data_IF_986562495229
#
_entry.id   IF_986562495229
#
_cell.length_a   1.000
_cell.length_b   1.000
_cell.length_c   1.000
_cell.angle_alpha   90.00
_cell.angle_beta   90.00
_cell.angle_gamma   90.00
#
_symmetry.space_group_name_H-M   'P 1'
#
loop_
_entity.id
_entity.type
_entity.pdbx_description
1 polymer ?
#
# COMPACT_ATOMS: atom_id res chain seq x y z
N UNK A 1 18.58 -53.67 30.15
CA UNK A 1 18.04 -54.13 28.91
C UNK A 1 18.84 -54.92 27.67
N UNK A 2 19.23 -56.17 27.48
CA UNK A 2 20.33 -56.45 26.36
C UNK A 2 19.52 -56.09 25.04
N UNK A 3 19.97 -56.13 23.90
CA UNK A 3 20.29 -56.75 22.99
C UNK A 3 19.50 -55.73 21.47
N UNK A 4 20.85 -56.02 20.79
CA UNK A 4 20.70 -55.83 18.93
C UNK A 4 20.03 -54.24 18.16
N UNK A 5 20.91 -53.64 17.84
CA UNK A 5 21.05 -53.46 16.45
C UNK A 5 20.43 -54.36 15.31
N UNK A 6 20.08 -53.47 13.93
CA UNK A 6 19.76 -53.36 12.42
C UNK A 6 17.86 -54.52 12.27
N UNK A 7 17.46 -53.97 11.39
CA UNK A 7 17.87 -53.76 10.30
C UNK A 7 17.24 -53.36 9.00
N UNK A 8 17.92 -52.60 7.71
CA UNK A 8 16.91 -52.15 7.06
C UNK A 8 16.24 -52.92 6.12
N UNK A 9 15.05 -52.83 5.66
CA UNK A 9 14.55 -53.61 4.58
C UNK A 9 13.60 -53.04 4.21
N UNK A 10 12.86 -52.24 2.78
CA UNK A 10 12.13 -52.44 2.11
C UNK A 10 10.94 -53.28 1.58
N UNK A 11 10.21 -53.65 1.78
CA UNK A 11 9.04 -53.94 0.62
C UNK A 11 7.72 -53.85 0.60
N UNK A 12 7.39 -53.29 -0.80
CA UNK A 12 6.65 -53.52 -1.04
C UNK A 12 5.30 -54.48 -1.54
N UNK A 13 4.54 -54.21 -0.93
CA UNK A 13 3.52 -55.30 -1.29
C UNK A 13 2.12 -54.75 -1.52
N UNK A 14 1.56 -54.61 -2.63
CA UNK A 14 0.42 -54.59 -3.16
C UNK A 14 -0.07 -56.18 -2.91
N UNK A 15 -1.08 -55.82 -2.10
CA UNK A 15 -1.94 -57.54 -2.45
C UNK A 15 -3.39 -57.49 -2.16
N UNK A 16 -4.41 -56.69 -3.53
CA UNK A 16 -5.90 -56.59 -3.18
C UNK A 16 -6.69 -58.10 -2.34
N UNK A 17 -7.39 -57.46 -1.77
CA UNK A 17 -8.20 -58.57 -0.87
C UNK A 17 -9.81 -58.49 -0.87
N UNK A 18 -10.52 -58.79 -2.16
CA UNK A 18 -12.01 -58.82 -2.37
C UNK A 18 -12.60 -60.08 -1.26
N UNK A 19 -14.01 -59.96 -1.29
CA UNK A 19 -14.73 -60.66 -1.07
C UNK A 19 -15.29 -60.70 0.88
N UNK A 20 -16.47 -60.74 0.95
CA UNK A 20 -17.91 -60.63 -0.22
C UNK A 20 -19.05 -60.15 1.06
N UNK A 21 -20.40 -59.93 0.87
CA UNK A 21 -21.62 -59.95 1.79
C UNK A 21 -22.84 -59.44 0.88
N UNK A 22 -23.30 -59.96 0.11
CA UNK A 22 -24.50 -60.10 -0.23
C UNK A 22 -25.54 -58.70 -0.17
N UNK A 23 -25.80 -58.35 -1.38
CA UNK A 23 -26.45 -59.08 -2.79
C UNK A 23 -27.56 -58.30 -3.01
N UNK A 24 -27.86 -57.88 -4.70
CA UNK A 24 -29.19 -57.88 -5.34
C UNK A 24 -29.29 -56.60 -5.83
N UNK A 25 -29.10 -56.67 -7.35
CA UNK A 25 -29.71 -55.75 -8.51
C UNK A 25 -29.21 -54.87 -9.16
N UNK A 26 -28.29 -54.97 -10.55
CA UNK A 26 -27.98 -53.77 -10.73
C UNK A 26 -27.14 -53.48 -11.87
N UNK A 27 -26.97 -55.02 -12.77
CA UNK A 27 -26.16 -54.86 -13.79
C UNK A 27 -24.85 -54.45 -14.05
N UNK A 28 -23.58 -55.46 -13.39
CA UNK A 28 -23.02 -55.82 -14.58
C UNK A 28 -22.02 -54.60 -15.18
N UNK A 29 -20.41 -54.58 -15.19
CA UNK A 29 -18.87 -55.22 -15.51
C UNK A 29 -19.43 -55.72 -16.61
N UNK A 30 -18.23 -55.31 -17.03
CA UNK A 30 -17.28 -56.30 -18.05
C UNK A 30 -17.71 -55.59 -19.78
N UNK A 31 -16.43 -55.17 -19.89
CA UNK A 31 -14.96 -55.49 -20.45
C UNK A 31 -13.87 -54.64 -20.42
N UNK A 32 -12.84 -55.46 -19.88
CA UNK A 32 -11.57 -55.23 -19.60
C UNK A 32 -11.10 -55.71 -21.43
N UNK A 33 -10.74 -54.74 -22.22
CA UNK A 33 -9.58 -54.87 -23.20
C UNK A 33 -8.70 -53.86 -23.22
N UNK A 34 -7.58 -54.38 -22.48
CA UNK A 34 -6.16 -53.92 -22.77
C UNK A 34 -6.33 -53.61 -24.45
N UNK A 35 -6.41 -52.61 -24.61
CA UNK A 35 -5.90 -52.26 -26.50
C UNK A 35 -5.00 -51.03 -26.41
N UNK A 36 -3.39 -51.66 -26.29
CA UNK A 36 -2.28 -50.78 -26.66
C UNK A 36 -2.65 -50.22 -27.93
N UNK A 37 -3.17 -49.53 -28.49
CA UNK A 37 -3.19 -48.63 -29.86
C UNK A 37 -4.01 -46.77 -29.99
N UNK A 38 -2.79 -46.32 -29.83
CA UNK A 38 -2.26 -44.89 -30.38
C UNK A 38 -3.94 -44.06 -30.28
N UNK A 39 -4.41 -43.45 -29.75
CA UNK A 39 -5.87 -42.48 -29.72
C UNK A 39 -5.70 -41.23 -28.30
N UNK A 40 -4.40 -40.55 -28.34
CA UNK A 40 -5.16 -38.93 -28.17
C UNK A 40 -6.21 -38.78 -28.80
N UNK A 41 -6.94 -37.53 -28.63
CA UNK A 41 -8.03 -37.58 -29.39
C UNK A 41 -9.42 -37.91 -28.95
N UNK A 42 -9.85 -38.15 -27.54
CA UNK A 42 -11.78 -38.03 -27.61
C UNK A 42 -12.22 -37.18 -26.70
N UNK A 43 -11.55 -36.40 -25.98
CA UNK A 43 -12.30 -35.27 -24.52
C UNK A 43 -12.80 -34.10 -25.12
N UNK A 44 -11.82 -33.35 -26.19
CA UNK A 44 -12.07 -32.16 -26.82
C UNK A 44 -13.15 -31.94 -27.46
N UNK A 45 -13.85 -32.62 -27.80
CA UNK A 45 -15.33 -32.72 -29.14
C UNK A 45 -16.39 -32.21 -28.36
N UNK A 46 -16.32 -32.65 -26.77
CA UNK A 46 -17.38 -32.21 -26.32
C UNK A 46 -17.63 -30.76 -25.57
N UNK A 47 -16.74 -30.63 -25.70
CA UNK A 47 -16.36 -29.08 -24.37
C UNK A 47 -16.56 -28.52 -25.98
N UNK A 48 -16.16 -28.26 -26.76
CA UNK A 48 -16.27 -27.81 -28.59
C UNK A 48 -17.76 -27.12 -28.85
N UNK A 49 -18.50 -28.05 -28.46
CA UNK A 49 -19.76 -27.26 -28.72
C UNK A 49 -20.71 -26.80 -27.81
N UNK A 50 -20.02 -26.50 -26.58
CA UNK A 50 -20.51 -25.80 -25.44
C UNK A 50 -20.10 -24.27 -25.12
N UNK A 51 -19.12 -24.27 -25.89
CA UNK A 51 -18.70 -22.69 -25.77
C UNK A 51 -18.83 -21.78 -27.13
N UNK A 52 -19.46 -20.54 -26.55
CA UNK A 52 -20.17 -19.12 -27.29
C UNK A 52 -18.81 -19.20 -28.12
N UNK A 53 -18.83 -18.82 -29.54
CA UNK A 53 -18.21 -18.45 -30.61
C UNK A 53 -17.81 -17.34 -30.29
N UNK A 54 -16.37 -17.21 -29.61
CA UNK A 54 -15.47 -16.15 -29.57
C UNK A 54 -15.35 -14.99 -30.59
N UNK A 55 -15.58 -13.81 -30.59
CA UNK A 55 -14.99 -13.22 -31.89
C UNK A 55 -13.27 -13.01 -31.58
N UNK A 56 -12.92 -13.15 -32.91
CA UNK A 56 -11.74 -13.05 -33.26
C UNK A 56 -10.78 -11.78 -33.05
N UNK A 57 -10.22 -11.62 -31.86
CA UNK A 57 -9.53 -10.76 -31.40
C UNK A 57 -7.82 -11.12 -32.07
N UNK A 58 -7.27 -10.68 -32.83
CA UNK A 58 -5.83 -10.60 -33.28
C UNK A 58 -5.51 -10.15 -32.11
N UNK A 59 -4.45 -11.05 -31.61
CA UNK A 59 -3.80 -10.87 -30.86
C UNK A 59 -2.67 -9.91 -30.32
N UNK A 60 -2.88 -8.59 -30.44
CA UNK A 60 -1.92 -7.97 -29.71
C UNK A 60 -0.90 -8.81 -28.87
N UNK A 61 0.17 -9.02 -29.43
CA UNK A 61 1.33 -9.07 -28.65
C UNK A 61 1.98 -8.00 -27.97
N UNK A 62 0.97 -8.14 -26.49
CA UNK A 62 1.68 -7.31 -25.26
C UNK A 62 2.57 -8.34 -24.63
N UNK A 63 3.64 -8.32 -24.97
CA UNK A 63 4.63 -8.84 -24.08
C UNK A 63 4.57 -8.96 -22.48
N UNK A 64 3.96 -9.82 -22.06
CA UNK A 64 3.81 -9.68 -20.84
C UNK A 64 4.67 -9.80 -19.85
N UNK A 65 6.20 -9.61 -20.23
CA UNK A 65 6.92 -9.49 -19.25
C UNK A 65 7.67 -7.96 -19.02
N UNK A 66 7.31 -6.74 -19.30
CA UNK A 66 7.61 -6.10 -18.82
C UNK A 66 7.25 -4.43 -18.79
N UNK A 67 7.06 -3.97 -17.53
CA UNK A 67 6.21 -3.00 -17.04
C UNK A 67 6.99 -1.57 -17.39
N UNK A 68 6.65 -1.16 -18.53
CA UNK A 68 7.37 0.06 -18.82
C UNK A 68 6.93 1.08 -18.41
N UNK A 69 7.35 2.17 -17.61
CA UNK A 69 6.79 3.12 -17.99
C UNK A 69 6.34 4.33 -18.30
N UNK A 70 5.60 4.74 -18.68
CA UNK A 70 5.12 5.49 -19.95
C UNK A 70 4.90 6.87 -18.94
N UNK A 71 5.61 8.01 -19.86
CA UNK A 71 5.04 9.85 -19.18
C UNK A 71 3.98 9.64 -20.32
N UNK A 72 2.37 9.35 -19.37
CA UNK A 72 1.40 10.29 -19.73
C UNK A 72 0.50 11.24 -19.16
N UNK A 73 0.45 12.19 -19.11
CA UNK A 73 -0.22 13.17 -18.13
C UNK A 73 -1.84 13.04 -18.05
N UNK A 74 -2.24 12.28 -18.57
CA UNK A 74 -3.73 11.65 -18.87
C UNK A 74 -3.74 10.17 -18.42
N UNK A 75 -3.14 10.15 -17.15
CA UNK A 75 -3.31 8.66 -16.69
C UNK A 75 -4.28 8.38 -15.95
N UNK A 76 -5.43 7.55 -15.74
CA UNK A 76 -6.55 7.03 -14.91
C UNK A 76 -6.06 6.75 -13.43
N UNK A 77 -6.49 7.48 -12.30
CA UNK A 77 -6.15 6.94 -11.02
C UNK A 77 -6.38 5.58 -10.38
N UNK A 78 -5.82 4.67 -10.55
CA UNK A 78 -6.40 2.88 -10.24
C UNK A 78 -6.16 3.01 -8.73
N UNK A 79 -7.39 2.17 -8.33
CA UNK A 79 -7.16 1.74 -7.10
C UNK A 79 -6.97 -0.03 -7.04
N UNK A 80 -6.00 0.11 -5.73
CA UNK A 80 -5.25 -1.52 -6.01
C UNK A 80 -5.77 -1.70 -4.74
N UNK A 81 -6.24 -3.50 -4.60
CA UNK A 81 -6.55 -4.11 -3.64
C UNK A 81 -5.38 -5.08 -3.38
N UNK A 82 -5.30 -6.00 -2.31
CA UNK A 82 -4.00 -6.49 -1.99
C UNK A 82 -2.74 -6.48 -2.47
N UNK A 83 -1.76 -7.27 -2.39
CA UNK A 83 -0.85 -7.29 -3.14
C UNK A 83 -0.11 -7.13 -4.47
N UNK A 84 0.76 -6.06 -5.42
CA UNK A 84 0.44 -6.58 -6.87
C UNK A 84 2.02 -5.74 -7.02
N UNK A 85 2.86 -5.98 -8.15
CA UNK A 85 4.00 -5.57 -8.91
C UNK A 85 3.10 -4.30 -9.49
N UNK A 86 3.19 -3.20 -9.31
CA UNK A 86 2.89 -2.10 -10.37
C UNK A 86 3.78 -1.09 -10.52
N UNK A 87 3.93 -0.28 -12.05
CA UNK A 87 4.69 0.90 -12.22
C UNK A 87 3.53 1.87 -12.46
N UNK A 88 4.17 2.65 -11.99
CA UNK A 88 3.04 4.24 -12.21
C UNK A 88 3.55 5.25 -13.27
N UNK A 89 2.64 6.44 -12.74
CA UNK A 89 2.83 7.54 -13.52
C UNK A 89 3.83 8.07 -13.11
N UNK A 90 4.91 8.78 -13.76
CA UNK A 90 5.96 9.59 -13.37
C UNK A 90 4.64 10.68 -13.22
N UNK A 91 5.27 11.57 -11.63
CA UNK A 91 4.72 12.89 -11.67
C UNK A 91 5.62 14.06 -11.98
N UNK A 92 6.94 14.17 -11.31
CA UNK A 92 7.73 15.01 -11.30
C UNK A 92 8.97 14.30 -11.59
N UNK A 93 9.64 15.40 -12.68
CA UNK A 93 11.15 14.40 -13.35
C UNK A 93 11.91 15.86 -13.14
N UNK A 94 13.26 15.97 -12.43
CA UNK A 94 13.76 17.23 -12.29
C UNK A 94 15.43 16.48 -11.78
N UNK A 95 16.17 17.56 -12.16
CA UNK A 95 17.73 17.21 -12.40
C UNK A 95 18.17 18.50 -11.24
N UNK A 96 19.68 18.44 -10.66
CA UNK A 96 19.68 18.90 -9.73
C UNK A 96 20.78 18.92 -9.18
N UNK A 97 22.08 20.21 -9.48
CA UNK A 97 23.06 20.24 -8.43
C UNK A 97 23.48 20.10 -10.10
N UNK A 98 23.93 20.41 -10.88
CA UNK A 98 24.70 20.97 -12.05
C UNK A 98 24.38 19.64 -12.98
N UNK A 99 22.95 18.63 -12.93
CA UNK A 99 22.86 17.20 -13.63
C UNK A 99 23.34 16.20 -12.67
N UNK A 100 23.51 16.53 -11.65
CA UNK A 100 24.23 15.25 -10.75
C UNK A 100 23.09 14.37 -10.29
N UNK A 101 21.95 14.97 -9.44
CA UNK A 101 21.00 14.88 -9.17
C UNK A 101 20.04 14.61 -10.18
N UNK A 102 19.05 12.97 -10.42
CA UNK A 102 18.09 13.00 -10.81
C UNK A 102 17.14 12.92 -9.68
N UNK A 103 15.65 13.57 -9.57
CA UNK A 103 14.91 13.40 -8.49
C UNK A 103 13.67 13.19 -9.61
N UNK A 104 12.86 11.85 -8.90
CA UNK A 104 11.54 11.14 -9.83
C UNK A 104 10.43 10.75 -8.69
N UNK A 105 9.18 11.73 -8.65
CA UNK A 105 8.14 10.87 -8.43
C UNK A 105 7.52 9.91 -8.98
N UNK A 106 7.03 8.72 -8.40
CA UNK A 106 6.22 7.79 -9.41
C UNK A 106 4.67 7.44 -8.54
N UNK A 107 3.91 7.86 -9.00
CA UNK A 107 2.57 7.33 -8.39
C UNK A 107 1.84 6.56 -8.36
N UNK A 108 1.81 5.27 -7.94
CA UNK A 108 0.85 4.01 -7.90
C UNK A 108 -0.28 4.08 -7.82
N UNK A 109 -1.32 4.82 -7.20
CA UNK A 109 -2.98 4.87 -6.78
C UNK A 109 -2.99 5.83 -6.12
N UNK A 110 -4.53 5.57 -5.84
CA UNK A 110 -4.91 6.68 -4.70
C UNK A 110 -5.74 5.42 -3.89
N UNK A 111 -5.49 5.98 -2.54
CA UNK A 111 -5.92 5.45 -1.51
C UNK A 111 -4.47 4.85 -0.31
N UNK A 112 -4.99 4.68 0.82
CA UNK A 112 -3.75 4.30 1.97
C UNK A 112 -3.29 2.69 1.55
N UNK A 113 -2.10 2.57 1.56
CA UNK A 113 -1.19 1.47 1.07
C UNK A 113 -0.94 1.32 2.88
N UNK A 114 -0.73 0.15 3.12
CA UNK A 114 -0.02 -0.83 4.25
C UNK A 114 0.98 -0.43 4.26
N UNK A 115 1.90 -0.90 3.04
CA UNK A 115 3.02 -0.64 2.45
C UNK A 115 3.43 -0.67 0.88
N UNK A 116 4.59 -0.20 0.56
CA UNK A 116 5.23 -0.25 -0.37
C UNK A 116 6.06 -1.18 -0.44
N UNK A 117 6.47 -2.58 -0.80
CA UNK A 117 7.45 -3.63 -0.64
C UNK A 117 8.98 -2.85 -1.42
N UNK A 118 9.24 -4.23 -1.96
CA UNK A 118 10.42 -3.93 -2.81
C UNK A 118 10.47 -3.38 -4.03
N UNK A 119 11.36 -2.24 -4.45
CA UNK A 119 11.24 -1.39 -5.19
C UNK A 119 12.44 -2.06 -6.20
N UNK A 120 11.50 -1.84 -7.16
CA UNK A 120 12.97 -2.92 -8.64
C UNK A 120 13.45 -1.05 -9.46
N UNK A 121 14.37 -1.63 -9.87
CA UNK A 121 14.71 -0.73 -10.76
C UNK A 121 15.81 -1.77 -12.32
N UNK A 122 14.83 -1.75 -12.67
CA UNK A 122 14.94 -2.83 -14.13
C UNK A 122 14.70 -4.07 -13.21
N UNK A 123 15.23 -5.00 -13.50
CA UNK A 123 15.54 -6.38 -12.97
C UNK A 123 15.92 -6.42 -11.44
N UNK A 124 16.78 -5.27 -10.99
CA UNK A 124 17.52 -5.64 -9.91
C UNK A 124 16.50 -4.93 -8.41
N UNK A 125 16.49 -5.89 -7.52
CA UNK A 125 15.54 -5.53 -6.51
C UNK A 125 16.05 -4.75 -5.51
N UNK A 126 15.55 -3.71 -4.76
CA UNK A 126 16.15 -2.79 -3.28
C UNK A 126 15.05 -3.31 -2.32
N UNK A 127 15.64 -3.91 -1.91
CA UNK A 127 14.65 -4.73 -0.13
C UNK A 127 14.65 -3.29 0.43
N UNK A 128 13.75 -3.96 1.52
CA UNK A 128 13.40 -2.45 2.42
C UNK A 128 14.80 -3.20 3.66
N UNK A 129 15.40 -3.55 4.20
CA UNK A 129 16.45 -4.40 4.85
C UNK A 129 17.73 -3.45 4.77
N UNK A 130 17.81 -3.28 3.15
CA UNK A 130 19.12 -2.48 2.11
C UNK A 130 18.65 -0.94 2.21
N UNK A 131 17.47 -0.52 2.97
CA UNK A 131 17.68 1.23 3.44
C UNK A 131 17.51 1.93 4.70
N UNK A 132 18.19 2.57 5.07
CA UNK A 132 18.33 3.13 6.32
C UNK A 132 17.15 3.85 6.46
N UNK A 133 16.98 4.15 7.75
CA UNK A 133 15.86 5.50 7.95
C UNK A 133 15.43 6.60 7.46
N UNK A 134 16.41 7.12 6.55
CA UNK A 134 16.35 8.20 5.30
C UNK A 134 15.76 7.60 4.69
N UNK A 135 16.23 6.76 4.50
CA UNK A 135 15.24 5.84 2.42
C UNK A 135 17.06 6.12 1.69
N UNK A 136 18.15 6.15 2.43
CA UNK A 136 19.31 5.92 1.29
C UNK A 136 19.60 4.04 1.68
N UNK A 137 20.05 3.97 -0.04
CA UNK A 137 20.49 2.57 0.03
C UNK A 137 21.98 2.63 0.45
N UNK A 138 22.04 1.24 1.52
CA UNK A 138 23.29 1.13 2.70
C UNK A 138 24.10 -0.09 1.99
N UNK A 139 22.82 -0.65 1.13
CA UNK A 139 23.91 -1.96 0.62
C UNK A 139 23.64 -2.66 -0.65
N UNK A 140 24.18 -3.37 -1.14
CA UNK A 140 23.67 -4.09 -2.50
C UNK A 140 23.96 -3.26 -3.79
N UNK A 141 23.55 -3.60 -5.20
CA UNK A 141 24.52 -3.01 -6.20
C UNK A 141 24.18 -1.75 -6.28
N UNK A 142 22.86 -0.85 -5.74
CA UNK A 142 23.20 0.45 -5.88
C UNK A 142 23.85 1.28 -4.87
N UNK A 143 24.40 0.80 -3.81
CA UNK A 143 25.22 1.19 -2.72
C UNK A 143 26.47 2.32 -3.79
N UNK A 144 26.43 3.48 -3.28
CA UNK A 144 27.33 4.44 -3.40
C UNK A 144 27.68 5.73 -2.21
N UNK A 145 28.80 5.77 -2.14
CA UNK A 145 28.84 6.60 -0.72
C UNK A 145 29.34 7.90 -1.12
N UNK A 146 29.27 8.55 -2.33
CA UNK A 146 29.19 9.82 -2.86
C UNK A 146 28.22 10.23 -3.39
N UNK A 147 27.25 9.34 -4.59
CA UNK A 147 25.86 9.56 -4.46
C UNK A 147 25.18 8.81 -4.55
N UNK A 148 24.29 8.47 -3.14
CA UNK A 148 23.61 6.99 -2.87
C UNK A 148 22.11 7.56 -3.22
N UNK A 149 21.46 6.04 -3.83
CA UNK A 149 20.43 6.19 -4.37
C UNK A 149 19.73 6.21 -2.98
N UNK A 150 18.28 6.70 -3.03
CA UNK A 150 17.42 6.98 -2.11
C UNK A 150 16.38 7.29 -2.46
N UNK A 151 15.30 6.19 -1.77
CA UNK A 151 13.54 6.01 -2.48
C UNK A 151 13.45 6.02 -1.06
N UNK A 152 12.22 7.00 -1.29
CA UNK A 152 11.14 7.80 0.15
C UNK A 152 9.66 6.92 -0.18
N UNK A 153 9.34 6.72 0.60
CA UNK A 153 7.90 5.97 0.51
C UNK A 153 6.97 6.61 1.18
N UNK A 154 5.66 6.90 -0.02
CA UNK A 154 4.76 7.37 0.52
C UNK A 154 3.37 6.50 0.98
N UNK A 155 2.88 6.41 1.77
CA UNK A 155 1.26 5.30 1.55
C UNK A 155 0.06 6.01 1.49
N UNK A 156 0.27 7.25 0.88
CA UNK A 156 -0.98 8.11 1.34
C UNK A 156 -2.05 7.85 2.19
N UNK A 157 -1.66 7.26 3.34
CA UNK A 157 -2.33 7.58 4.64
C UNK A 157 -1.83 7.82 5.76
N UNK A 158 -2.48 8.95 6.73
CA UNK A 158 -1.88 9.43 7.97
C UNK A 158 -1.41 10.95 7.49
N UNK A 159 -1.59 11.62 8.28
CA UNK A 159 -1.82 13.25 8.06
C UNK A 159 -0.10 13.32 8.30
N UNK A 160 0.15 14.18 7.16
CA UNK A 160 1.74 14.95 7.15
C UNK A 160 2.61 14.13 6.03
N UNK A 161 2.80 14.24 4.50
CA UNK A 161 3.29 13.80 3.51
C UNK A 161 4.61 13.10 4.29
N UNK A 162 5.39 12.04 4.32
CA UNK A 162 6.79 11.07 4.75
C UNK A 162 7.88 12.10 4.29
N UNK A 163 8.13 13.46 4.06
CA UNK A 163 8.98 13.94 3.61
C UNK A 163 8.80 15.32 4.48
N UNK A 164 7.89 15.30 5.82
CA UNK A 164 7.64 16.34 6.65
C UNK A 164 7.46 15.90 8.03
N UNK A 165 7.88 16.50 9.11
CA UNK A 165 7.65 16.04 10.83
C UNK A 165 6.95 17.03 10.74
N UNK A 166 5.50 16.67 11.79
CA UNK A 166 4.69 17.35 12.54
C UNK A 166 5.53 18.33 13.62
N UNK A 167 4.60 19.33 13.82
CA UNK A 167 5.57 19.79 14.89
C UNK A 167 5.17 19.58 15.90
N UNK A 168 5.82 18.92 16.93
CA UNK A 168 5.40 18.01 18.43
C UNK A 168 5.05 19.19 19.46
N UNK A 169 4.12 18.41 20.34
CA UNK A 169 3.77 19.27 21.33
C UNK A 169 4.42 19.88 22.43
N UNK A 170 5.48 19.01 22.15
CA UNK A 170 6.93 19.42 23.61
C UNK A 170 7.44 20.93 22.64
N UNK A 171 7.54 20.51 21.57
CA UNK A 171 8.36 21.50 21.01
C UNK A 171 8.04 23.24 20.27
N UNK A 172 8.74 24.09 21.28
CA UNK A 172 8.58 25.30 21.57
C UNK A 172 7.11 25.57 22.28
N UNK A 173 7.18 27.02 22.93
CA UNK A 173 6.06 27.30 23.49
C UNK A 173 4.67 27.51 23.04
N UNK A 174 3.41 27.12 23.48
CA UNK A 174 2.22 27.01 22.88
C UNK A 174 1.74 28.44 22.57
N UNK A 175 1.19 29.36 21.66
CA UNK A 175 0.88 30.49 21.31
C UNK A 175 -0.73 30.10 20.82
N UNK A 176 -1.62 30.56 21.15
CA UNK A 176 -2.93 31.08 20.45
C UNK A 176 -4.24 31.41 21.32
N UNK A 177 -5.35 31.12 21.50
CA UNK A 177 -6.70 31.73 21.63
C UNK A 177 -7.33 30.61 21.88
N UNK A 178 -7.27 29.54 21.19
CA UNK A 178 -8.00 28.50 20.93
C UNK A 178 -8.09 27.58 22.53
N UNK A 179 -8.12 27.88 23.21
CA UNK A 179 -8.00 27.59 24.23
C UNK A 179 -9.23 26.49 25.03
N UNK A 180 -9.81 26.20 24.40
CA UNK A 180 -11.16 25.88 25.60
C UNK A 180 -11.01 23.99 24.87
N UNK A 181 -11.17 23.02 26.10
CA UNK A 181 -11.56 21.58 26.04
C UNK A 181 -10.94 20.96 25.57
N UNK A 182 -9.41 21.15 25.65
CA UNK A 182 -8.43 20.48 25.13
C UNK A 182 -6.98 21.18 25.57
N UNK A 183 -7.21 22.79 25.04
CA UNK A 183 -5.90 23.62 25.41
C UNK A 183 -5.60 23.25 24.10
N UNK A 184 -4.47 24.63 23.93
CA UNK A 184 -3.87 24.96 22.71
C UNK A 184 -2.94 23.53 22.14
N UNK A 185 -2.44 22.39 23.44
CA UNK A 185 -1.59 21.42 23.62
C UNK A 185 -2.02 20.44 22.47
N UNK A 186 -3.65 20.31 22.49
CA UNK A 186 -4.02 19.14 21.80
C UNK A 186 -4.20 19.39 20.08
N UNK A 187 -3.94 20.90 19.46
CA UNK A 187 -3.42 20.90 18.18
C UNK A 187 -2.42 20.71 17.79
N UNK A 188 -1.42 19.67 18.86
CA UNK A 188 -0.31 19.13 18.30
C UNK A 188 0.22 18.04 18.69
N UNK A 189 -0.59 17.27 19.48
CA UNK A 189 -0.72 15.91 19.94
C UNK A 189 -0.50 15.05 19.05
N UNK A 190 -1.18 14.97 18.36
CA UNK A 190 -1.32 14.04 16.82
C UNK A 190 -2.15 13.22 16.95
N UNK A 191 -3.36 13.21 17.89
CA UNK A 191 -4.89 12.54 17.86
C UNK A 191 -5.78 13.32 16.78
N UNK A 192 -6.27 12.48 15.73
CA UNK A 192 -7.18 12.97 15.08
C UNK A 192 -8.31 12.69 15.43
N UNK A 193 -8.46 12.01 16.30
CA UNK A 193 -10.06 11.69 16.75
C UNK A 193 -10.24 11.39 18.01
N UNK A 194 -10.31 12.91 18.08
CA UNK A 194 -10.91 13.74 19.57
C UNK A 194 -12.62 14.12 19.38
N UNK A 195 -13.05 14.23 21.06
CA UNK A 195 -13.94 14.72 21.10
C UNK A 195 -14.11 16.46 21.13
N UNK A 196 -14.74 17.13 20.93
CA UNK A 196 -14.88 17.86 21.33
C UNK A 196 -13.95 18.69 22.28
N UNK A 197 -14.73 18.00 23.60
CA UNK A 197 -14.07 18.54 25.07
C UNK A 197 -12.54 17.88 25.11
N UNK A 198 -11.82 17.50 24.09
CA UNK A 198 -10.75 17.22 24.40
C UNK A 198 -9.88 17.78 22.82
N UNK A 199 -10.46 18.87 22.14
CA UNK A 199 -9.84 19.56 21.14
C UNK A 199 -9.43 20.78 21.18
N UNK A 200 -8.83 21.39 20.31
CA UNK A 200 -8.18 23.19 20.60
C UNK A 200 -9.46 23.66 19.87
N UNK A 201 -10.46 24.09 21.20
CA UNK A 201 -11.75 25.16 20.44
C UNK A 201 -12.15 26.39 20.84
N UNK A 202 -12.27 26.96 20.25
CA UNK A 202 -12.97 28.30 20.94
C UNK A 202 -14.29 28.65 20.62
N UNK A 203 -15.23 28.15 21.35
CA UNK A 203 -16.51 28.27 20.42
C UNK A 203 -17.38 29.89 20.21
N UNK A 204 -16.97 30.84 21.38
CA UNK A 204 -17.41 31.98 21.37
C UNK A 204 -16.68 33.29 20.26
N UNK A 205 -15.71 32.72 19.62
CA UNK A 205 -14.78 33.47 19.02
C UNK A 205 -14.76 32.82 17.29
N UNK A 206 -15.08 34.30 16.29
CA UNK A 206 -15.05 34.37 14.95
C UNK A 206 -13.61 33.58 14.59
N UNK A 207 -12.60 34.02 15.16
CA UNK A 207 -11.26 33.74 15.16
C UNK A 207 -10.66 33.31 15.36
N UNK A 208 -9.97 31.78 15.60
CA UNK A 208 -9.02 31.58 16.77
C UNK A 208 -7.62 31.40 16.01
N UNK A 209 -6.44 31.23 16.89
CA UNK A 209 -4.87 31.74 16.09
C UNK A 209 -5.17 30.28 17.47
N UNK A 210 -3.61 29.65 16.76
CA UNK A 210 -3.17 28.61 17.19
C UNK A 210 -1.41 28.29 16.31
N UNK A 211 -0.20 28.46 17.33
CA UNK A 211 0.87 28.53 16.86
C UNK A 211 2.03 27.86 18.28
N UNK A 212 3.39 28.07 17.56
CA UNK A 212 4.05 27.91 18.33
C UNK A 212 4.91 29.06 18.33
N UNK A 213 5.42 29.28 19.75
CA UNK A 213 6.72 30.31 19.71
C UNK A 213 8.23 29.50 19.48
N UNK A 214 9.13 29.55 19.46
CA UNK A 214 10.24 28.98 19.15
C UNK A 214 11.26 29.66 19.69
N UNK A 215 10.82 30.89 20.32
CA UNK A 215 12.18 31.78 21.10
C UNK A 215 12.68 33.03 19.97
N UNK A 216 13.37 33.94 20.81
CA UNK A 216 13.99 34.99 20.34
C UNK A 216 14.99 34.49 19.19
N UNK A 217 14.53 34.83 18.13
CA UNK A 217 15.66 34.56 16.95
C UNK A 217 15.74 33.75 15.99
N UNK A 218 15.07 32.36 16.82
CA UNK A 218 14.61 31.65 16.05
C UNK A 218 13.35 31.22 15.18
N UNK A 219 14.33 31.48 13.60
CA UNK A 219 13.04 31.02 12.41
C UNK A 219 12.98 29.58 12.12
N UNK A 220 11.84 29.42 11.77
CA UNK A 220 11.05 27.57 11.57
C UNK A 220 10.15 27.91 10.48
N UNK A 221 10.43 27.21 9.28
CA UNK A 221 9.60 26.88 8.42
C UNK A 221 8.54 26.51 7.98
N UNK A 222 7.23 26.80 8.06
CA UNK A 222 5.96 25.69 8.26
C UNK A 222 5.75 25.77 6.40
N UNK A 223 5.74 24.48 6.21
CA UNK A 223 5.71 24.02 5.13
C UNK A 223 4.57 23.24 4.21
N UNK A 224 3.25 23.55 5.40
CA UNK A 224 2.51 23.03 5.16
C UNK A 224 1.89 23.12 6.46
N UNK A 225 -0.06 22.69 6.71
CA UNK A 225 -0.41 22.81 7.52
C UNK A 225 -1.39 21.35 7.48
N UNK A 226 -2.40 20.75 8.66
CA UNK A 226 -3.40 20.26 8.33
C UNK A 226 -4.23 20.31 9.42
N UNK A 227 -5.68 20.35 9.48
CA UNK A 227 -6.29 20.50 10.26
C UNK A 227 -7.89 19.36 10.07
N UNK A 228 -7.88 18.87 11.08
CA UNK A 228 -9.43 18.32 11.42
C UNK A 228 -10.33 18.53 12.38
N UNK A 229 -11.51 18.68 11.98
CA UNK A 229 -12.55 18.56 12.32
C UNK A 229 -12.87 17.53 13.66
N UNK A 230 -13.78 17.77 14.83
CA UNK A 230 -13.96 17.01 16.06
C UNK A 230 -14.86 15.70 15.49
N UNK A 231 -14.84 15.07 16.18
CA UNK A 231 -15.21 13.47 15.93
C UNK A 231 -17.33 13.77 16.21
N UNK A 232 -17.08 14.75 16.67
CA UNK A 232 -18.77 14.88 17.36
C UNK A 232 -19.16 16.51 17.11
N UNK A 233 -18.40 17.15 16.48
CA UNK A 233 -19.14 18.48 15.84
C UNK A 233 -18.42 18.99 14.69
N UNK A 234 -17.14 18.03 13.96
CA UNK A 234 -16.52 18.58 12.59
C UNK A 234 -15.91 19.64 12.68
N UNK A 235 -16.16 20.46 11.74
CA UNK A 235 -16.31 22.16 11.60
C UNK A 235 -17.47 22.97 11.72
N UNK A 236 -17.62 23.36 12.82
CA UNK A 236 -18.52 23.82 13.52
C UNK A 236 -19.21 24.98 13.32
N UNK A 237 -20.28 25.73 12.75
CA UNK A 237 -20.12 27.37 13.06
C UNK A 237 -21.11 27.78 14.39
N UNK A 238 -20.93 28.44 15.24
CA UNK A 238 -21.47 28.93 16.08
C UNK A 238 -22.89 29.43 15.61
N UNK A 239 -22.95 29.85 14.59
CA UNK A 239 -24.20 30.49 14.77
C UNK A 239 -25.47 29.56 14.17
N UNK A 240 -25.08 28.08 14.36
CA UNK A 240 -26.38 27.45 14.09
C UNK A 240 -26.33 26.44 12.62
N UNK A 241 -27.47 25.53 12.70
CA UNK A 241 -26.98 24.08 11.98
C UNK A 241 -27.50 24.23 10.95
N UNK A 242 -27.88 25.54 9.91
CA UNK A 242 -28.09 25.47 8.67
C UNK A 242 -27.96 26.53 7.87
N UNK A 243 -26.53 27.21 7.93
CA UNK A 243 -25.39 28.07 7.16
C UNK A 243 -24.79 27.66 6.99
N UNK A 244 -23.80 27.64 5.73
CA UNK A 244 -22.99 27.11 4.88
C UNK A 244 -21.78 27.62 5.87
N UNK A 245 -20.88 26.52 6.15
CA UNK A 245 -19.68 26.83 7.04
C UNK A 245 -18.72 26.48 5.45
N UNK A 246 -18.30 28.48 5.69
CA UNK A 246 -17.08 28.59 5.51
C UNK A 246 -15.70 28.49 5.89
N UNK A 247 -14.99 27.44 6.79
CA UNK A 247 -13.71 28.14 7.29
C UNK A 247 -12.77 28.11 6.40
N UNK A 248 -11.72 29.34 6.83
CA UNK A 248 -10.38 30.09 6.48
C UNK A 248 -9.50 29.48 7.09
N UNK A 249 -8.90 28.78 6.75
CA UNK A 249 -7.19 28.79 7.82
C UNK A 249 -6.39 29.34 6.49
N UNK A 250 -6.16 30.10 7.43
CA UNK A 250 -4.75 31.12 6.94
C UNK A 250 -3.70 30.98 7.91
N UNK A 251 -2.38 31.15 6.73
CA UNK A 251 -1.05 30.72 7.53
C UNK A 251 -0.07 32.07 8.11
N UNK A 252 -0.12 32.35 8.89
CA UNK A 252 0.75 33.63 9.40
C UNK A 252 1.84 33.28 10.00
N UNK A 253 2.71 34.08 9.75
CA UNK A 253 3.71 34.25 9.94
C UNK A 253 4.59 35.38 10.47
#
# INVERSE_FOLDING_TARGET
>A
MALFTALISAAVSAAVSFATGASVFGLATGLSAIVMGIGSLAMSAVTSLLQPKRPNITPFNVSQGRTLQIRQPLTYRRKLYGESRISGSIGVFESTGDNRFFHMIILHGEGCFEEIGTTYFNDEPIFKDQLDGSGFVTSGRFFDADTPVRIKKHLGCGGVPANQTPVAQAAGGLIGTMSNNGGLAASFDGDIDQTHNASSEDRFVLIGYIGKDWGAAVTKTITGFQAWGTNTTGFSNPDGPNQPVGITITLQG
#
